data_IF_699909277772
#
_entry.id   IF_699909277772
#
_cell.length_a   1.000
_cell.length_b   1.000
_cell.length_c   1.000
_cell.angle_alpha   90.00
_cell.angle_beta   90.00
_cell.angle_gamma   90.00
#
_symmetry.space_group_name_H-M   'P 1'
#
loop_
_entity.id
_entity.type
_entity.pdbx_description
1 polymer ?
#
# COMPACT_ATOMS: atom_id res chain seq x y z
N UNK A 1 24.81 10.60 7.07
CA UNK A 1 25.41 9.73 6.06
C UNK A 1 25.73 8.29 6.51
N UNK A 2 26.51 8.62 7.70
CA UNK A 2 26.74 7.53 8.65
C UNK A 2 25.88 6.46 9.53
N UNK A 3 25.15 7.38 10.45
CA UNK A 3 23.82 6.68 10.52
C UNK A 3 22.90 5.47 9.48
N UNK A 4 22.55 6.39 8.30
CA UNK A 4 22.20 5.75 6.72
C UNK A 4 22.20 4.72 6.77
N UNK A 5 23.76 4.18 6.36
CA UNK A 5 24.27 2.89 6.05
C UNK A 5 24.74 1.66 7.27
N UNK A 6 24.21 2.43 8.62
CA UNK A 6 24.29 1.47 9.75
C UNK A 6 22.74 0.86 9.35
N UNK A 7 21.77 1.26 9.46
CA UNK A 7 20.64 0.56 9.35
C UNK A 7 20.58 -0.42 8.17
N UNK A 8 20.77 -0.18 7.11
CA UNK A 8 21.06 -1.38 5.80
C UNK A 8 21.40 -2.35 6.19
N UNK A 9 22.40 -2.38 7.60
CA UNK A 9 22.59 -3.82 7.67
C UNK A 9 22.34 -4.64 9.21
N UNK A 10 21.13 -3.93 9.61
CA UNK A 10 20.32 -4.33 10.81
C UNK A 10 19.27 -5.34 10.26
N UNK A 11 18.64 -6.12 10.61
CA UNK A 11 17.02 -6.72 10.45
C UNK A 11 16.11 -5.40 10.65
N UNK A 12 14.97 -4.63 9.84
CA UNK A 12 14.28 -4.27 10.23
C UNK A 12 13.29 -4.54 11.21
N UNK A 13 13.28 -5.58 11.79
CA UNK A 13 12.44 -6.33 13.09
C UNK A 13 12.69 -5.67 14.08
N UNK A 14 14.02 -5.44 14.30
CA UNK A 14 14.78 -5.24 16.04
C UNK A 14 14.75 -3.33 15.76
N UNK A 15 14.68 -2.87 14.55
CA UNK A 15 14.57 -1.10 14.71
C UNK A 15 13.45 -0.61 15.51
N UNK A 16 14.00 0.34 16.28
CA UNK A 16 13.43 1.65 17.10
C UNK A 16 12.03 1.75 15.88
N UNK A 17 11.12 2.45 16.23
CA UNK A 17 10.22 3.38 15.30
C UNK A 17 10.13 3.93 14.38
N UNK A 18 11.73 5.17 15.19
CA UNK A 18 12.21 6.25 14.59
C UNK A 18 13.14 5.64 13.24
N UNK A 19 14.31 4.85 13.85
CA UNK A 19 14.69 4.37 12.56
C UNK A 19 14.09 3.53 11.45
N UNK A 20 13.32 2.82 11.72
CA UNK A 20 11.98 1.94 11.21
C UNK A 20 12.11 2.89 10.02
N UNK A 21 11.48 3.76 10.46
CA UNK A 21 10.30 4.97 9.50
C UNK A 21 11.44 5.09 8.61
N UNK A 22 13.01 6.17 9.10
CA UNK A 22 13.81 6.31 7.97
C UNK A 22 14.39 5.12 7.23
N UNK A 23 14.49 3.91 7.91
CA UNK A 23 15.18 2.80 6.56
C UNK A 23 13.93 3.11 5.52
N UNK A 24 12.74 2.64 6.14
CA UNK A 24 11.58 2.98 5.12
C UNK A 24 11.39 3.90 3.92
N UNK A 25 11.70 5.13 4.30
CA UNK A 25 11.28 5.68 3.39
C UNK A 25 12.68 6.21 2.52
N UNK A 26 14.16 5.42 2.99
CA UNK A 26 15.29 5.54 2.37
C UNK A 26 14.70 4.29 1.16
N UNK A 27 14.79 3.45 1.45
CA UNK A 27 13.96 2.47 0.42
C UNK A 27 12.94 2.43 -0.34
N UNK A 28 12.26 3.28 -0.30
CA UNK A 28 10.77 4.01 -0.99
C UNK A 28 11.87 4.61 -2.41
N UNK A 29 12.70 5.43 -1.62
CA UNK A 29 13.60 6.46 -2.56
C UNK A 29 14.38 5.60 -3.47
N UNK A 30 14.78 4.89 -3.26
CA UNK A 30 16.13 4.04 -4.24
C UNK A 30 15.25 3.05 -4.67
N UNK A 31 14.32 2.94 -4.81
CA UNK A 31 13.20 1.81 -5.27
C UNK A 31 12.81 2.66 -6.79
N UNK A 32 11.81 4.31 -6.19
CA UNK A 32 11.77 5.32 -7.09
C UNK A 32 12.95 5.69 -8.23
N UNK A 33 14.37 5.28 -7.67
CA UNK A 33 15.58 5.74 -8.21
C UNK A 33 15.86 4.95 -9.56
N UNK A 34 15.89 3.46 -8.50
CA UNK A 34 16.22 2.24 -9.50
C UNK A 34 14.79 2.00 -10.77
N UNK A 35 14.00 2.38 -10.20
CA UNK A 35 12.66 2.35 -11.22
C UNK A 35 12.97 3.37 -12.57
N UNK A 36 12.54 4.69 -12.20
CA UNK A 36 13.37 5.44 -13.07
C UNK A 36 14.17 5.37 -14.04
N UNK A 37 14.92 4.25 -13.99
CA UNK A 37 16.19 4.55 -14.45
C UNK A 37 16.12 3.22 -15.22
N UNK A 38 15.09 2.13 -14.98
CA UNK A 38 14.97 1.09 -15.43
C UNK A 38 14.38 0.83 -16.27
N UNK A 39 13.52 2.28 -16.77
CA UNK A 39 12.70 2.29 -17.72
C UNK A 39 12.81 1.49 -18.93
N UNK A 40 12.41 0.26 -19.48
CA UNK A 40 12.54 -0.20 -21.02
C UNK A 40 11.25 0.30 -21.62
N UNK A 41 10.75 0.85 -22.71
CA UNK A 41 9.73 1.15 -23.44
C UNK A 41 8.96 -0.24 -23.34
N UNK A 42 9.98 -1.03 -23.86
CA UNK A 42 9.45 -2.42 -24.77
C UNK A 42 8.90 -3.73 -23.20
N UNK A 43 8.82 -2.99 -21.90
CA UNK A 43 8.36 -3.68 -21.07
C UNK A 43 7.02 -3.48 -20.46
N UNK A 44 6.13 -3.68 -19.68
CA UNK A 44 5.36 -4.01 -18.87
C UNK A 44 5.04 -2.73 -18.06
N UNK A 45 4.61 -1.25 -18.28
CA UNK A 45 4.73 -0.45 -17.03
C UNK A 45 4.16 -0.87 -15.56
N UNK A 46 4.84 -0.51 -14.74
CA UNK A 46 4.15 -0.08 -13.41
C UNK A 46 2.65 0.23 -13.67
N UNK A 47 2.43 1.57 -14.01
CA UNK A 47 1.17 2.33 -14.20
C UNK A 47 0.03 1.45 -14.98
N UNK A 48 0.43 0.59 -15.83
CA UNK A 48 -0.54 -0.34 -16.68
C UNK A 48 -0.69 -1.57 -15.89
N UNK A 49 0.40 -2.42 -14.93
CA UNK A 49 0.68 -3.65 -13.74
C UNK A 49 -0.87 -2.55 -12.73
N UNK A 50 -0.31 -1.78 -12.43
CA UNK A 50 -1.11 -1.03 -10.78
C UNK A 50 -2.73 -0.96 -11.81
N UNK A 51 -2.69 -0.20 -12.46
CA UNK A 51 -3.97 -0.43 -13.34
C UNK A 51 -4.86 -1.88 -13.51
N UNK A 52 -4.34 -2.41 -13.77
CA UNK A 52 -5.12 -4.38 -13.80
C UNK A 52 -4.69 -4.66 -12.52
N UNK A 53 -3.98 -4.27 -11.38
CA UNK A 53 -4.44 -5.05 -10.37
C UNK A 53 -5.53 -3.85 -9.84
N UNK A 54 -5.70 -2.82 -10.00
CA UNK A 54 -6.61 -1.74 -9.07
C UNK A 54 -8.59 -2.30 -9.71
N UNK A 55 -8.56 -2.96 -11.25
CA UNK A 55 -9.62 -3.74 -11.92
C UNK A 55 -9.58 -4.52 -10.92
N UNK A 56 -8.92 -5.70 -11.41
CA UNK A 56 -9.01 -7.39 -10.30
C UNK A 56 -9.66 -6.65 -8.94
N UNK A 57 -8.74 -5.69 -8.11
CA UNK A 57 -9.66 -5.54 -6.84
C UNK A 57 -11.17 -4.89 -6.60
N UNK A 58 -11.23 -4.10 -7.59
CA UNK A 58 -12.32 -3.41 -7.97
C UNK A 58 -13.66 -4.75 -7.91
N UNK A 59 -12.90 -5.94 -9.25
CA UNK A 59 -13.91 -7.39 -9.17
C UNK A 59 -13.95 -8.05 -8.53
N UNK A 60 -12.96 -8.34 -7.59
CA UNK A 60 -13.26 -9.67 -6.53
C UNK A 60 -13.76 -9.20 -4.81
N UNK A 61 -14.11 -7.28 -4.85
CA UNK A 61 -14.14 -6.83 -4.03
C UNK A 61 -15.63 -5.95 -4.44
N UNK A 62 -16.45 -6.11 -5.17
CA UNK A 62 -17.22 -5.70 -5.80
C UNK A 62 -19.04 -5.41 -4.32
N UNK A 63 -18.81 -6.40 -3.68
CA UNK A 63 -19.87 -6.67 -2.79
C UNK A 63 -19.84 -5.07 -1.56
N UNK A 64 -17.91 -4.81 -1.55
CA UNK A 64 -17.75 -4.02 -0.32
C UNK A 64 -17.78 -2.66 -1.42
N UNK A 65 -17.42 -2.76 -2.31
CA UNK A 65 -17.99 -1.58 -2.99
C UNK A 65 -19.31 -0.61 -3.43
N UNK A 66 -20.46 -2.01 -3.20
CA UNK A 66 -21.93 -2.05 -3.19
C UNK A 66 -22.83 -1.44 -1.96
N UNK A 67 -21.79 -1.87 -0.86
CA UNK A 67 -22.04 -1.60 0.65
C UNK A 67 -22.12 -0.11 0.61
N UNK A 68 -23.02 -0.06 1.38
CA UNK A 68 -23.74 1.89 1.95
C UNK A 68 -22.34 1.98 3.00
N UNK A 69 -21.83 0.70 3.88
CA UNK A 69 -21.34 1.34 5.11
C UNK A 69 -19.34 1.27 4.44
N UNK A 70 -19.25 0.30 3.67
CA UNK A 70 -17.69 -0.29 3.09
C UNK A 70 -17.49 0.62 1.93
N UNK A 71 -18.10 1.32 1.07
CA UNK A 71 -17.88 1.75 -0.01
C UNK A 71 -16.95 2.57 0.13
N UNK A 72 -17.27 3.83 0.87
CA UNK A 72 -16.20 5.25 1.33
C UNK A 72 -14.56 4.46 1.24
N UNK A 73 -14.52 3.88 2.62
CA UNK A 73 -13.38 2.88 2.86
C UNK A 73 -12.67 2.26 1.42
N UNK A 74 -13.62 1.72 0.82
CA UNK A 74 -13.35 0.40 -0.19
C UNK A 74 -12.84 1.36 -1.39
N UNK A 75 -13.04 2.65 -1.43
CA UNK A 75 -12.71 3.29 -2.54
C UNK A 75 -11.49 3.87 -2.38
N UNK A 76 -11.23 4.58 -0.79
CA UNK A 76 -10.23 5.22 -0.43
C UNK A 76 -9.07 4.37 -1.14
N UNK A 77 -8.94 2.85 -0.58
CA UNK A 77 -8.08 1.75 -1.08
C UNK A 77 -7.86 1.71 -2.31
N UNK A 78 -8.90 1.52 -3.60
CA UNK A 78 -8.74 1.56 -4.74
C UNK A 78 -8.29 2.80 -4.93
N UNK A 79 -7.97 4.19 -4.83
CA UNK A 79 -8.23 5.82 -5.24
C UNK A 79 -7.41 5.88 -4.88
N UNK A 80 -6.45 5.66 -3.49
CA UNK A 80 -5.68 6.68 -2.75
C UNK A 80 -4.70 5.48 -2.11
N UNK A 81 -4.31 4.31 -2.04
CA UNK A 81 -3.63 3.48 -1.34
C UNK A 81 -3.01 2.72 -2.53
N UNK A 82 -4.18 1.77 -3.71
CA UNK A 82 -3.13 1.43 -4.57
C UNK A 82 -3.61 1.65 -6.27
N UNK A 83 -4.27 3.02 -6.12
CA UNK A 83 -3.96 3.81 -7.25
C UNK A 83 -2.91 3.49 -8.15
N UNK A 84 -3.35 3.69 -9.82
CA UNK A 84 -2.16 3.55 -10.28
C UNK A 84 -2.32 5.29 -10.73
N UNK A 85 -1.54 6.13 -9.99
CA UNK A 85 -1.00 7.70 -9.38
C UNK A 85 0.27 7.84 -9.07
N UNK A 86 0.95 8.33 -9.54
CA UNK A 86 2.70 8.86 -9.30
C UNK A 86 1.93 9.16 -7.95
N UNK A 87 2.73 8.84 -6.76
CA UNK A 87 2.61 9.30 -5.43
C UNK A 87 4.10 9.95 -4.91
N UNK A 88 4.81 10.27 -5.54
CA UNK A 88 6.09 10.71 -5.76
C UNK A 88 5.86 12.03 -4.78
N UNK A 89 5.15 12.81 -4.64
CA UNK A 89 4.72 14.11 -4.23
C UNK A 89 4.27 13.80 -2.59
N UNK A 90 3.92 13.15 -2.87
CA UNK A 90 2.76 12.86 -0.88
C UNK A 90 4.38 12.30 -0.20
N UNK A 91 4.86 11.38 -1.04
CA UNK A 91 6.38 10.44 -0.47
C UNK A 91 7.50 12.20 -0.27
N UNK A 92 7.36 12.33 -0.78
CA UNK A 92 8.45 13.85 -0.64
C UNK A 92 7.76 14.50 0.12
N UNK A 93 6.87 14.72 0.38
CA UNK A 93 6.30 15.51 1.82
C UNK A 93 6.35 14.73 2.69
N UNK A 94 6.26 13.54 3.07
CA UNK A 94 6.87 12.86 4.05
C UNK A 94 7.94 12.59 4.78
N UNK A 95 9.09 12.85 3.14
CA UNK A 95 10.27 12.46 3.79
C UNK A 95 10.68 13.64 4.05
N UNK A 96 10.64 15.04 4.12
CA UNK A 96 10.69 16.04 4.46
C UNK A 96 9.99 16.64 6.18
N UNK A 97 8.77 15.72 6.12
CA UNK A 97 8.35 15.87 7.27
C UNK A 97 8.79 15.28 8.68
N UNK A 98 9.91 14.11 8.11
CA UNK A 98 10.44 13.48 8.91
C UNK A 98 10.97 13.97 10.47
N UNK A 99 11.46 14.48 10.70
CA UNK A 99 12.07 15.70 11.68
C UNK A 99 10.82 16.00 12.36
N UNK A 100 9.79 16.16 11.75
CA UNK A 100 8.64 16.72 12.47
C UNK A 100 8.19 15.43 13.00
N UNK A 101 7.56 14.78 12.12
CA UNK A 101 7.19 13.14 12.40
C UNK A 101 7.30 12.93 14.45
N UNK A 102 9.12 12.66 14.08
CA UNK A 102 9.50 11.70 15.14
C UNK A 102 9.97 12.68 16.60
N UNK A 103 9.17 14.18 16.62
CA UNK A 103 9.60 15.21 17.47
C UNK A 103 8.13 15.54 18.01
N UNK A 104 6.65 15.62 17.19
CA UNK A 104 5.92 15.84 17.33
C UNK A 104 4.84 14.46 18.15
N UNK A 105 5.09 13.86 17.16
CA UNK A 105 4.35 11.83 17.35
C UNK A 105 4.74 11.36 18.61
N UNK A 106 3.61 11.07 19.41
CA UNK A 106 3.44 9.75 20.10
C UNK A 106 3.92 8.57 19.29
N UNK A 107 5.37 7.84 20.02
CA UNK A 107 5.94 6.93 20.06
C UNK A 107 5.29 5.75 19.07
N UNK A 108 3.74 5.28 18.86
CA UNK A 108 3.10 4.32 18.76
C UNK A 108 2.53 5.44 17.12
N UNK A 109 2.37 6.45 16.70
CA UNK A 109 2.06 6.98 15.92
C UNK A 109 3.23 7.13 14.67
N UNK A 110 4.43 7.40 15.20
CA UNK A 110 5.86 7.34 14.47
C UNK A 110 5.81 5.90 13.88
N UNK A 111 5.61 4.59 14.72
CA UNK A 111 5.37 3.40 14.33
C UNK A 111 4.41 3.22 13.36
N UNK A 112 3.40 3.54 13.41
CA UNK A 112 2.28 3.35 12.63
C UNK A 112 2.46 3.90 11.03
N UNK A 113 3.10 5.09 10.97
CA UNK A 113 4.14 5.63 10.22
C UNK A 113 5.20 4.71 9.45
N UNK A 114 5.82 4.16 10.11
CA UNK A 114 6.83 3.48 9.79
C UNK A 114 6.60 2.67 9.14
N UNK A 115 5.12 1.37 9.71
CA UNK A 115 4.74 0.35 8.68
C UNK A 115 3.95 0.38 7.52
N UNK A 116 3.21 2.45 7.89
CA UNK A 116 2.69 2.64 6.40
C UNK A 116 3.80 2.68 5.11
N UNK A 117 5.00 3.17 5.77
CA UNK A 117 6.47 3.50 4.74
C UNK A 117 6.70 2.08 4.40
N UNK A 118 6.69 0.45 5.42
CA UNK A 118 6.70 -0.39 4.80
C UNK A 118 5.96 -1.35 4.19
N UNK A 119 5.08 -1.10 4.20
CA UNK A 119 3.85 -1.25 2.74
C UNK A 119 4.11 -0.79 1.93
N UNK A 120 3.88 0.30 1.77
CA UNK A 120 4.94 1.37 0.28
C UNK A 120 5.90 0.80 -0.30
N UNK A 121 6.74 0.37 0.49
CA UNK A 121 8.10 -0.15 -0.37
C UNK A 121 7.86 -1.00 -0.53
N UNK A 122 7.30 -1.98 0.42
CA UNK A 122 7.53 -3.18 0.00
C UNK A 122 5.87 -3.75 -1.24
N UNK A 123 5.33 -2.75 -1.56
CA UNK A 123 4.82 -2.88 -2.90
C UNK A 123 5.16 -2.84 -3.88
N UNK A 124 6.16 -1.45 -3.73
CA UNK A 124 6.97 -0.82 -4.70
C UNK A 124 8.10 -2.35 -5.39
N UNK A 125 8.90 -3.04 -4.21
CA UNK A 125 9.28 -3.95 -4.62
C UNK A 125 8.78 -5.52 -5.36
N UNK A 126 7.68 -5.80 -4.75
CA UNK A 126 6.87 -6.52 -5.19
C UNK A 126 6.21 -6.58 -6.63
N UNK A 127 5.76 -5.07 -7.23
CA UNK A 127 5.10 -5.07 -8.29
C UNK A 127 6.26 -4.58 -9.69
N UNK A 128 7.54 -4.39 -8.92
CA UNK A 128 8.79 -4.50 -9.43
C UNK A 128 9.09 -5.36 -10.20
N UNK A 129 9.19 -6.60 -9.09
CA UNK A 129 9.39 -8.05 -9.48
C UNK A 129 8.42 -8.80 -9.94
N UNK A 130 7.51 -8.56 -9.93
CA UNK A 130 5.94 -9.21 -10.82
C UNK A 130 5.99 -8.22 -12.67
N UNK A 131 6.22 -6.92 -12.39
CA UNK A 131 6.23 -6.31 -14.25
C UNK A 131 7.63 -7.05 -14.75
N UNK A 132 8.94 -7.24 -14.12
CA UNK A 132 9.72 -7.99 -14.90
C UNK A 132 9.70 -9.25 -15.24
N UNK A 133 8.51 -10.32 -14.26
CA UNK A 133 8.77 -11.52 -14.63
C UNK A 133 7.44 -11.68 -15.67
N UNK A 134 6.87 -11.12 -15.43
CA UNK A 134 5.61 -10.56 -16.69
C UNK A 134 6.28 -10.30 -18.23
N UNK A 135 7.03 -9.57 -18.26
CA UNK A 135 7.44 -8.71 -18.92
C UNK A 135 8.52 -9.61 -19.97
N UNK A 136 9.27 -10.35 -18.83
CA UNK A 136 11.33 -11.16 -19.45
C UNK A 136 10.60 -12.49 -19.93
N UNK A 137 9.99 -13.04 -18.84
CA UNK A 137 9.94 -14.71 -18.74
C UNK A 137 8.02 -15.18 -19.55
N UNK A 138 7.15 -13.83 -19.21
CA UNK A 138 5.78 -14.86 -19.78
C UNK A 138 5.35 -13.38 -20.98
N UNK A 139 6.48 -12.88 -21.46
CA UNK A 139 6.27 -11.64 -23.07
C UNK A 139 5.00 -10.82 -22.63
N UNK A 140 4.44 -10.41 -21.48
CA UNK A 140 3.36 -9.57 -21.21
C UNK A 140 3.96 -7.85 -21.24
N UNK A 141 3.86 -7.26 -22.68
CA UNK A 141 4.48 -5.95 -23.07
C UNK A 141 3.32 -5.05 -22.61
N UNK A 142 2.01 -5.34 -22.50
CA UNK A 142 1.29 -3.92 -22.04
C UNK A 142 -0.31 -4.69 -21.17
N UNK A 143 -0.84 -4.04 -20.82
CA UNK A 143 -1.93 -4.31 -20.02
C UNK A 143 -2.80 -4.75 -20.42
N UNK A 144 -3.23 -4.59 -21.96
CA UNK A 144 -4.41 -5.51 -22.57
C UNK A 144 -3.83 -7.33 -22.90
N UNK A 145 -2.36 -7.49 -22.87
CA UNK A 145 -1.84 -8.87 -22.38
C UNK A 145 -1.95 -9.60 -21.65
N UNK A 146 -2.41 -9.29 -20.64
CA UNK A 146 -2.47 -9.92 -19.01
C UNK A 146 -3.72 -9.84 -18.78
N UNK A 147 -3.45 -11.37 -18.83
CA UNK A 147 -4.46 -12.36 -18.08
C UNK A 147 -4.42 -12.62 -17.00
N UNK A 148 -5.73 -13.20 -16.24
CA UNK A 148 -5.51 -13.78 -14.38
C UNK A 148 -4.61 -14.48 -14.47
N UNK A 149 -4.29 -15.53 -15.46
CA UNK A 149 -3.80 -16.83 -15.84
C UNK A 149 -1.75 -16.34 -15.44
N UNK A 150 -1.77 -15.63 -16.41
CA UNK A 150 -0.38 -14.80 -16.58
C UNK A 150 0.01 -14.45 -15.53
N UNK A 151 -1.04 -13.62 -14.86
CA UNK A 151 -0.80 -12.82 -13.38
C UNK A 151 -0.27 -13.84 -12.24
N UNK A 152 -1.69 -14.58 -12.29
CA UNK A 152 -1.23 -16.05 -11.17
C UNK A 152 0.41 -16.61 -11.31
N UNK A 153 0.56 -16.92 -12.92
CA UNK A 153 1.93 -17.48 -13.02
C UNK A 153 3.34 -16.92 -13.04
N UNK A 154 3.05 -15.12 -13.12
CA UNK A 154 3.80 -14.38 -12.77
C UNK A 154 4.17 -14.18 -11.11
N UNK A 155 2.82 -14.22 -10.41
CA UNK A 155 3.36 -14.63 -8.56
C UNK A 155 3.90 -15.72 -8.25
N UNK A 156 3.60 -16.87 -8.81
CA UNK A 156 4.15 -18.15 -8.72
C UNK A 156 5.50 -17.98 -9.28
N UNK A 157 6.28 -17.18 -10.28
CA UNK A 157 7.69 -17.37 -11.28
C UNK A 157 8.28 -16.25 -10.04
N UNK A 158 7.46 -15.65 -9.57
CA UNK A 158 8.49 -14.52 -8.54
C UNK A 158 8.65 -15.46 -6.92
N UNK A 159 7.58 -16.57 -7.03
CA UNK A 159 8.48 -16.79 -5.79
C UNK A 159 7.93 -16.36 -4.52
N UNK A 160 7.51 -15.17 -4.18
CA UNK A 160 7.72 -14.14 -2.72
C UNK A 160 6.78 -14.45 -1.83
N UNK A 161 5.85 -15.35 -1.86
CA UNK A 161 4.73 -15.95 -0.55
C UNK A 161 5.03 -15.11 0.41
N UNK A 162 5.64 -15.08 1.23
CA UNK A 162 5.75 -14.92 2.55
C UNK A 162 6.29 -12.68 2.59
N UNK A 163 6.45 -12.72 1.75
CA UNK A 163 6.74 -11.07 1.57
C UNK A 163 5.54 -11.04 0.68
N UNK A 164 4.66 -11.47 0.31
CA UNK A 164 3.24 -10.84 -0.58
C UNK A 164 2.48 -10.94 1.15
N UNK A 165 2.10 -12.10 1.67
CA UNK A 165 1.45 -12.78 3.06
C UNK A 165 1.88 -11.03 3.61
N UNK A 166 3.15 -11.07 3.98
CA UNK A 166 3.69 -10.10 4.77
C UNK A 166 2.79 -8.52 4.58
N UNK A 167 3.29 -8.51 3.34
CA UNK A 167 2.63 -6.88 2.35
C UNK A 167 0.61 -7.28 2.72
N UNK A 168 0.18 -8.07 2.49
CA UNK A 168 -1.14 -8.60 3.34
C UNK A 168 -1.73 -8.16 4.44
N UNK A 169 -0.70 -8.68 5.55
CA UNK A 169 -1.20 -8.61 6.89
C UNK A 169 -0.80 -7.24 7.21
N UNK A 170 -0.26 -5.98 6.63
CA UNK A 170 0.51 -5.08 7.07
C UNK A 170 -1.01 -4.29 7.00
N UNK A 171 -1.61 -4.27 6.19
CA UNK A 171 -3.02 -3.54 5.68
C UNK A 171 -4.24 -3.97 7.00
N UNK A 172 -3.62 -5.23 7.56
CA UNK A 172 -4.56 -5.57 8.49
C UNK A 172 -4.32 -4.29 9.66
N UNK A 173 -2.82 -4.43 10.10
CA UNK A 173 -2.65 -3.94 11.29
C UNK A 173 -2.42 -2.38 10.85
N UNK A 174 -2.26 -1.63 9.88
CA UNK A 174 -2.84 -0.15 9.72
C UNK A 174 -4.14 -0.06 9.79
N UNK A 175 -5.03 -0.66 9.25
CA UNK A 175 -6.40 -0.61 9.40
C UNK A 175 -6.86 -0.25 11.05
N UNK A 176 -6.23 -1.41 11.85
CA UNK A 176 -6.70 -1.84 13.27
C UNK A 176 -5.92 -0.19 13.66
N UNK A 177 -5.33 -0.35 13.74
CA UNK A 177 -4.23 1.53 14.00
C UNK A 177 -5.40 2.32 13.69
N UNK A 178 -5.51 2.72 12.55
CA UNK A 178 -6.62 3.67 11.87
C UNK A 178 -7.91 3.68 12.63
N UNK A 179 -8.47 2.54 13.25
CA UNK A 179 -9.63 2.61 13.29
C UNK A 179 -9.19 3.02 14.82
N UNK A 180 -8.42 2.89 15.79
CA UNK A 180 -8.31 3.16 16.96
C UNK A 180 -7.89 5.02 16.79
N UNK A 181 -7.34 5.67 16.29
CA UNK A 181 -7.26 6.63 15.82
C UNK A 181 -8.31 7.37 15.35
N UNK A 182 -9.34 7.36 14.72
CA UNK A 182 -10.60 7.10 14.23
C UNK A 182 -11.51 7.82 15.02
N UNK A 183 -11.98 6.48 16.29
CA UNK A 183 -12.17 6.77 17.26
C UNK A 183 -12.67 7.97 18.13
N UNK A 184 -11.32 8.86 17.96
CA UNK A 184 -10.94 9.90 18.79
C UNK A 184 -11.32 11.70 17.94
N UNK A 185 -12.82 12.40 18.47
CA UNK A 185 -13.39 13.41 17.69
C UNK A 185 -11.88 14.00 17.44
N UNK A 186 -11.46 14.78 18.56
CA UNK A 186 -10.58 15.91 18.51
C UNK A 186 -9.39 15.56 17.75
N UNK A 187 -9.09 14.39 17.11
CA UNK A 187 -8.00 13.76 15.87
C UNK A 187 -8.60 14.73 14.47
N UNK A 188 -9.78 14.39 14.14
CA UNK A 188 -10.50 14.79 12.95
C UNK A 188 -10.57 16.28 13.22
N UNK A 189 -10.42 17.05 14.01
CA UNK A 189 -10.43 18.77 14.27
C UNK A 189 -9.34 19.19 14.61
N UNK A 190 -8.21 18.31 14.88
CA UNK A 190 -6.48 18.69 14.76
C UNK A 190 -6.54 18.97 13.37
N UNK A 191 -6.80 17.56 12.42
CA UNK A 191 -6.25 17.21 11.01
C UNK A 191 -6.86 18.45 10.39
N UNK A 192 -8.19 19.14 10.33
CA UNK A 192 -8.93 19.56 9.50
C UNK A 192 -8.18 21.18 9.71
N UNK A 193 -7.60 21.38 11.00
CA UNK A 193 -6.93 23.02 11.44
C UNK A 193 -5.69 22.80 10.77
N UNK A 194 -5.07 22.05 10.32
CA UNK A 194 -3.57 21.77 10.16
C UNK A 194 -3.58 22.08 8.75
N UNK A 195 -4.63 21.94 7.83
CA UNK A 195 -4.99 21.59 6.47
C UNK A 195 -4.29 23.02 6.12
N UNK A 196 -5.07 24.29 6.32
CA UNK A 196 -3.95 25.77 5.65
C UNK A 196 -2.59 25.58 6.14
N UNK A 197 -1.76 25.55 6.95
CA UNK A 197 -0.66 25.42 7.53
C UNK A 197 0.00 24.33 6.67
N UNK A 198 -0.11 23.26 6.80
CA UNK A 198 -0.09 21.92 5.44
C UNK A 198 0.30 22.50 4.10
N UNK A 199 -0.66 22.96 3.48
CA UNK A 199 -0.37 23.12 2.14
C UNK A 199 0.15 25.06 2.17
N UNK A 200 0.59 25.69 2.58
CA UNK A 200 1.44 26.72 2.54
C UNK A 200 3.23 26.58 2.90
N UNK A 201 2.90 25.03 3.76
CA UNK A 201 4.65 24.79 3.94
C UNK A 201 4.80 23.06 2.93
N UNK A 202 4.00 23.16 1.96
CA UNK A 202 4.07 22.34 1.10
C UNK A 202 3.84 20.78 1.33
N UNK A 203 3.03 20.52 2.53
CA UNK A 203 2.46 19.16 2.41
C UNK A 203 1.15 18.83 2.23
N UNK A 204 1.09 19.60 1.33
CA UNK A 204 -0.75 19.85 0.75
C UNK A 204 -1.16 18.30 0.61
N UNK A 205 -0.77 17.38 -0.68
CA UNK A 205 -0.88 16.32 -0.95
C UNK A 205 -0.79 15.18 0.17
N UNK A 206 0.02 15.35 1.45
CA UNK A 206 -0.44 14.25 2.26
C UNK A 206 -0.88 14.49 3.48
N UNK A 207 -1.45 15.79 2.84
CA UNK A 207 -2.68 16.50 4.22
C UNK A 207 -3.94 15.88 3.83
N UNK A 208 -4.41 16.06 2.40
CA UNK A 208 -5.50 16.09 1.64
C UNK A 208 -5.53 14.13 1.85
N UNK A 209 -4.42 13.68 1.77
CA UNK A 209 -4.47 12.52 1.53
C UNK A 209 -5.12 11.54 3.06
N UNK A 210 -4.43 12.46 3.86
CA UNK A 210 -4.77 11.61 5.53
C UNK A 210 -6.48 12.27 5.83
N UNK A 211 -6.92 13.31 5.19
CA UNK A 211 -7.81 14.04 6.00
C UNK A 211 -9.05 12.72 4.91
N UNK A 212 -8.51 12.15 3.60
CA UNK A 212 -9.82 11.39 3.21
C UNK A 212 -10.19 10.21 3.73
N UNK A 213 -8.32 9.65 4.11
CA UNK A 213 -8.34 8.68 4.98
C UNK A 213 -9.14 8.38 6.34
N UNK A 214 -8.73 9.29 7.13
CA UNK A 214 -9.36 9.33 8.39
C UNK A 214 -10.91 9.28 8.02
N UNK A 215 -11.85 10.40 6.98
CA UNK A 215 -13.01 10.53 6.86
C UNK A 215 -13.36 9.21 6.56
N UNK A 216 -12.78 8.57 5.91
CA UNK A 216 -13.90 7.13 4.77
C UNK A 216 -13.76 6.28 6.21
N UNK A 217 -12.91 6.03 7.03
CA UNK A 217 -12.80 5.19 8.51
C UNK A 217 -13.81 5.30 9.15
N UNK A 218 -13.98 7.08 9.64
CA UNK A 218 -14.67 7.45 10.42
C UNK A 218 -15.86 6.99 9.86
N UNK A 219 -16.43 7.27 8.85
CA UNK A 219 -17.50 7.04 7.94
C UNK A 219 -18.38 5.55 8.31
N UNK A 220 -17.41 4.84 7.95
CA UNK A 220 -17.19 3.13 8.61
C UNK A 220 -17.92 2.65 9.69
N UNK A 221 -17.32 2.97 11.00
CA UNK A 221 -17.06 2.27 12.03
C UNK A 221 -16.60 1.80 12.36
N UNK A 222 -16.61 0.36 12.63
CA UNK A 222 -15.70 -0.76 13.36
C UNK A 222 -15.25 -1.44 11.98
N UNK A 223 -13.77 -1.33 11.72
CA UNK A 223 -13.26 -2.07 10.69
C UNK A 223 -12.83 -2.77 10.44
N UNK A 224 -13.00 -4.07 11.71
CA UNK A 224 -12.31 -5.46 11.27
C UNK A 224 -13.29 -6.24 11.02
N UNK A 225 -14.83 -6.15 10.69
CA UNK A 225 -15.24 -6.86 9.73
C UNK A 225 -14.55 -6.70 8.17
N UNK A 226 -14.91 -5.33 8.34
CA UNK A 226 -14.18 -4.75 6.36
C UNK A 226 -12.80 -5.40 6.45
N UNK A 227 -11.67 -5.36 7.16
CA UNK A 227 -10.24 -5.88 6.99
C UNK A 227 -10.73 -7.35 7.09
N UNK A 228 -11.56 -8.24 7.67
CA UNK A 228 -11.34 -9.60 7.79
C UNK A 228 -12.33 -9.83 6.22
N UNK A 229 -13.14 -8.99 5.80
CA UNK A 229 -13.34 -10.01 4.07
C UNK A 229 -12.21 -9.34 3.30
N UNK A 230 -11.63 -8.14 3.53
CA UNK A 230 -10.03 -7.82 2.48
C UNK A 230 -9.49 -8.53 2.67
N UNK A 231 -8.22 -8.69 3.76
CA UNK A 231 -7.42 -9.21 4.00
C UNK A 231 -7.54 -10.59 4.11
N UNK A 232 -9.09 -11.18 4.58
CA UNK A 232 -8.55 -12.58 4.64
C UNK A 232 -9.31 -13.08 3.19
N UNK A 233 -9.70 -12.38 2.06
CA UNK A 233 -9.81 -12.40 0.60
C UNK A 233 -8.81 -12.36 0.05
N UNK A 234 -7.65 -11.51 0.23
CA UNK A 234 -6.52 -11.47 -0.35
C UNK A 234 -5.46 -12.35 0.15
N UNK A 235 -5.73 -13.05 1.00
CA UNK A 235 -4.97 -14.50 1.22
C UNK A 235 -5.20 -15.39 0.58
N UNK A 236 -6.90 -15.78 0.80
CA UNK A 236 -7.21 -17.06 0.18
C UNK A 236 -6.56 -17.07 -1.25
N UNK A 237 -7.01 -15.45 -2.12
CA UNK A 237 -6.69 -15.89 -3.21
C UNK A 237 -5.07 -15.60 -3.58
N UNK A 238 -4.13 -15.10 -3.26
CA UNK A 238 -2.74 -15.50 -2.67
C UNK A 238 -2.29 -16.92 -2.62
N UNK A 239 -2.95 -17.92 -1.65
CA UNK A 239 -2.91 -19.26 -1.10
C UNK A 239 -3.43 -20.06 -2.75
N UNK A 240 -4.23 -19.89 -3.27
CA UNK A 240 -5.02 -20.25 -4.29
C UNK A 240 -3.94 -20.44 -6.03
N UNK A 241 -3.55 -18.68 -6.14
CA UNK A 241 -2.60 -18.95 -6.96
C UNK A 241 -1.11 -19.71 -6.62
N UNK A 242 -0.86 -19.54 -5.88
CA UNK A 242 0.23 -20.31 -5.38
C UNK A 242 0.24 -22.21 -4.82
N UNK A 243 -1.25 -22.50 -4.68
CA UNK A 243 -1.56 -24.09 -5.22
C UNK A 243 -1.78 -24.39 -6.55
N UNK A 244 -1.93 -23.51 -7.35
CA UNK A 244 -2.08 -23.39 -8.96
C UNK A 244 -3.90 -24.26 -9.34
N UNK A 245 -4.74 -23.19 -8.40
CA UNK A 245 -5.83 -23.28 -8.62
C UNK A 245 -6.44 -22.74 -9.84
N UNK A 246 -7.41 -23.51 -10.48
CA UNK A 246 -7.62 -22.90 -12.39
C UNK A 246 -7.91 -21.24 -12.34
N UNK A 247 -8.99 -21.00 -10.96
CA UNK A 247 -9.58 -19.43 -10.82
C UNK A 247 -9.60 -18.96 -9.66
N UNK A 248 -7.95 -18.81 -9.37
CA UNK A 248 -7.85 -18.10 -8.20
C UNK A 248 -8.56 -16.82 -7.79
N UNK A 249 -9.30 -16.62 -8.31
CA UNK A 249 -10.01 -14.67 -8.10
C UNK A 249 -11.35 -15.16 -8.25
N UNK A 250 -11.69 -16.13 -8.57
CA UNK A 250 -12.96 -16.64 -8.42
C UNK A 250 -13.33 -17.36 -7.08
N UNK A 251 -13.29 -16.30 -5.94
CA UNK A 251 -13.99 -16.68 -4.59
C UNK A 251 -15.36 -16.52 -4.56
N UNK A 252 -16.15 -17.68 -4.77
CA UNK A 252 -17.78 -18.03 -4.09
C UNK A 252 -17.64 -17.23 -2.53
N UNK A 253 -18.63 -16.19 -2.92
CA UNK A 253 -19.25 -15.43 -1.98
C UNK A 253 -19.17 -16.19 -0.68
N UNK A 254 -18.78 -16.59 0.63
CA UNK A 254 -19.59 -17.32 1.44
C UNK A 254 -20.64 -16.45 1.68
N UNK A 255 -21.95 -17.52 1.87
CA UNK A 255 -23.19 -16.81 2.60
C UNK A 255 -22.98 -15.86 3.63
#
# INVERSE_FOLDING_TARGET
MTRIKDLENQNPADLKPEDLLLYNLQRCKKLRKEQANSVNPADLSLIELSEWQSERLARTHANLLESSRYQAATRFFLTDLYAPKDFSHRDHDLERSYPMIITVLPINAVYAVALATELDSLSMELDEALAQVLSKELNVKKKAQLTEEKYAEGYRLCNNYDKRKHQIELIRILGEDLEMVVAKPFIYAALRMARIPAKFSGFGELQDFLERGFKSFHDMGEADEFLDFLVGRELRILDRIYANHPQPFNLKVPD
#
